data_IF_944456038903
#
_entry.id   IF_944456038903
#
_cell.length_a   1.000
_cell.length_b   1.000
_cell.length_c   1.000
_cell.angle_alpha   90.00
_cell.angle_beta   90.00
_cell.angle_gamma   90.00
#
_symmetry.space_group_name_H-M   'P 1'
#
loop_
_entity.id
_entity.type
_entity.pdbx_description
1 polymer ?
#
# COMPACT_ATOMS: atom_id res chain seq x y z
N UNK A 1 -54.48 40.15 -39.66
CA UNK A 1 -54.16 38.56 -39.72
C UNK A 1 -52.85 38.44 -40.07
N UNK A 2 -51.50 37.82 -39.05
CA UNK A 2 -50.23 37.82 -39.39
C UNK A 2 -49.54 38.77 -38.20
N UNK A 3 -49.36 37.53 -36.71
CA UNK A 3 -48.23 38.49 -35.87
C UNK A 3 -47.07 38.26 -36.42
N UNK A 4 -45.74 38.78 -35.93
CA UNK A 4 -44.28 38.58 -35.77
C UNK A 4 -43.73 39.01 -34.52
N UNK A 5 -43.68 38.81 -33.43
CA UNK A 5 -43.07 39.57 -32.30
C UNK A 5 -41.76 38.49 -32.63
N UNK A 6 -40.48 39.27 -32.77
CA UNK A 6 -39.61 38.29 -32.37
C UNK A 6 -38.96 39.13 -31.68
N UNK A 7 -38.93 38.57 -30.30
CA UNK A 7 -37.99 38.92 -28.77
C UNK A 7 -36.74 38.37 -29.16
N UNK A 8 -35.97 39.89 -28.67
CA UNK A 8 -34.29 39.29 -27.87
C UNK A 8 -34.31 39.12 -27.01
N UNK A 9 -33.57 37.57 -27.27
CA UNK A 9 -33.50 36.98 -25.75
C UNK A 9 -32.04 36.72 -25.64
N UNK A 10 -31.96 37.56 -24.73
CA UNK A 10 -30.18 37.31 -23.69
C UNK A 10 -30.20 36.02 -23.58
N UNK A 11 -29.72 35.37 -23.46
CA UNK A 11 -28.40 33.98 -22.77
C UNK A 11 -27.81 34.42 -22.26
N UNK A 12 -27.43 34.31 -20.65
CA UNK A 12 -26.39 34.50 -20.20
C UNK A 12 -25.53 33.23 -19.92
N UNK A 13 -24.51 33.50 -20.21
CA UNK A 13 -23.31 32.49 -19.43
C UNK A 13 -22.73 32.56 -18.78
N UNK A 14 -23.20 32.42 -17.41
CA UNK A 14 -22.37 32.83 -16.15
C UNK A 14 -21.57 31.47 -15.67
N UNK A 15 -20.50 31.84 -16.83
CA UNK A 15 -18.86 30.78 -16.10
C UNK A 15 -18.69 31.03 -15.01
N UNK A 16 -18.41 30.21 -14.20
CA UNK A 16 -18.07 30.36 -12.60
C UNK A 16 -16.25 30.77 -13.12
N UNK A 17 -16.15 31.89 -13.15
CA UNK A 17 -14.67 32.15 -13.17
C UNK A 17 -14.36 32.07 -11.84
N UNK A 18 -13.80 31.18 -11.60
CA UNK A 18 -13.04 30.58 -10.42
C UNK A 18 -11.44 31.96 -10.22
N UNK A 19 -11.73 33.21 -9.50
CA UNK A 19 -10.14 33.59 -9.40
C UNK A 19 -9.39 33.07 -8.76
N UNK A 20 -7.94 32.86 -9.72
CA UNK A 20 -7.20 32.22 -8.94
C UNK A 20 -6.46 33.37 -7.53
N UNK A 21 -7.09 34.17 -7.29
CA UNK A 21 -6.67 34.56 -6.00
C UNK A 21 -7.97 34.51 -4.95
N UNK A 22 -9.09 33.56 -5.43
CA UNK A 22 -10.28 32.85 -4.07
C UNK A 22 -8.89 31.24 -3.47
N UNK A 23 -8.51 30.57 -4.71
CA UNK A 23 -8.08 29.60 -4.52
C UNK A 23 -6.85 29.74 -3.61
N UNK A 24 -5.79 30.56 -3.74
CA UNK A 24 -4.59 30.63 -2.63
C UNK A 24 -5.51 31.69 -1.30
N UNK A 25 -5.76 32.03 -1.21
CA UNK A 25 -6.56 32.28 0.16
C UNK A 25 -7.69 31.10 0.87
N UNK A 26 -8.23 30.11 -0.07
CA UNK A 26 -8.76 29.14 0.48
C UNK A 26 -8.06 28.08 1.33
N UNK A 27 -7.15 27.78 0.19
CA UNK A 27 -5.48 27.04 0.34
C UNK A 27 -5.06 27.35 1.98
N UNK A 28 -4.70 28.52 2.17
CA UNK A 28 -4.03 28.76 3.05
C UNK A 28 -5.04 28.87 4.25
N UNK A 29 -5.89 29.44 4.00
CA UNK A 29 -7.53 29.05 5.70
C UNK A 29 -7.58 27.61 5.89
N UNK A 30 -7.93 26.64 4.81
CA UNK A 30 -7.36 25.56 5.02
C UNK A 30 -6.74 24.80 5.59
N UNK A 31 -5.44 25.50 5.15
CA UNK A 31 -4.42 25.16 5.94
C UNK A 31 -3.69 25.83 7.74
N UNK A 32 -4.50 26.96 7.55
CA UNK A 32 -4.65 27.51 9.05
C UNK A 32 -5.84 27.06 9.62
N UNK A 33 -6.81 26.25 9.16
CA UNK A 33 -7.52 25.66 9.90
C UNK A 33 -7.87 24.48 10.61
N UNK A 34 -6.59 23.56 10.00
CA UNK A 34 -5.52 22.69 10.19
C UNK A 34 -4.86 22.66 11.06
N UNK A 35 -4.09 23.69 11.21
CA UNK A 35 -2.77 24.45 12.05
C UNK A 35 -3.59 24.78 13.68
N UNK A 36 -5.03 25.02 13.86
CA UNK A 36 -5.81 25.43 14.81
C UNK A 36 -6.48 24.04 15.12
N UNK A 37 -5.50 23.36 15.97
CA UNK A 37 -5.76 21.86 16.48
C UNK A 37 -6.89 21.27 17.54
N UNK A 38 -8.45 22.10 17.10
CA UNK A 38 -9.00 21.81 18.20
C UNK A 38 -10.59 21.49 17.27
N UNK A 39 -11.04 22.16 16.06
CA UNK A 39 -12.05 22.27 15.89
C UNK A 39 -12.31 20.86 14.47
N UNK A 40 -10.80 20.09 13.93
CA UNK A 40 -10.93 19.09 13.16
C UNK A 40 -11.48 17.86 13.81
N UNK A 41 -11.22 17.59 15.23
CA UNK A 41 -11.70 16.15 15.53
C UNK A 41 -13.37 16.19 16.14
N UNK A 42 -13.71 16.78 15.90
CA UNK A 42 -16.00 16.93 15.59
C UNK A 42 -16.21 16.35 14.11
N UNK A 43 -15.76 16.48 13.34
CA UNK A 43 -16.80 16.44 11.87
C UNK A 43 -16.06 14.61 11.98
N UNK A 44 -15.26 13.88 12.50
CA UNK A 44 -14.91 12.48 12.13
C UNK A 44 -15.77 12.02 13.57
N UNK A 45 -16.73 11.14 13.14
CA UNK A 45 -17.67 10.75 14.29
C UNK A 45 -16.79 9.85 15.04
N UNK A 46 -17.79 9.35 16.12
CA UNK A 46 -17.23 8.59 17.64
C UNK A 46 -17.20 7.29 17.32
N UNK A 47 -15.73 6.78 16.01
CA UNK A 47 -15.33 5.51 16.01
C UNK A 47 -13.92 5.79 16.70
N UNK A 48 -13.66 5.32 18.24
CA UNK A 48 -12.76 5.68 18.15
C UNK A 48 -11.39 4.47 17.73
N UNK A 49 -10.55 4.95 16.83
CA UNK A 49 -10.13 4.48 15.75
C UNK A 49 -8.73 3.73 17.24
N UNK A 50 -8.49 4.41 17.69
CA UNK A 50 -7.17 4.38 18.97
C UNK A 50 -7.63 2.74 19.83
N UNK A 51 -8.98 2.56 19.85
CA UNK A 51 -8.87 1.53 20.63
C UNK A 51 -8.09 -0.20 20.56
N UNK A 52 -8.29 -0.33 18.71
CA UNK A 52 -8.33 -1.66 18.19
C UNK A 52 -7.05 -1.21 17.57
N UNK A 53 -6.35 -0.19 16.92
CA UNK A 53 -5.05 -0.03 16.76
C UNK A 53 -3.97 -0.08 17.67
N UNK A 54 -4.72 0.08 19.00
CA UNK A 54 -3.23 1.05 20.01
C UNK A 54 -3.05 -1.06 20.48
N UNK A 55 -3.91 -2.12 20.49
CA UNK A 55 -3.66 -3.17 21.13
C UNK A 55 -2.26 -4.03 19.66
N UNK A 56 -1.60 -3.65 21.00
CA UNK A 56 0.38 -4.66 20.19
C UNK A 56 0.98 -3.59 19.82
N UNK A 57 1.06 -2.57 19.71
CA UNK A 57 2.24 -2.06 20.22
C UNK A 57 2.95 -1.43 21.37
N UNK A 58 4.07 -1.46 21.68
CA UNK A 58 4.61 -1.14 22.72
C UNK A 58 4.26 -0.23 23.39
N UNK A 59 4.26 0.54 24.53
CA UNK A 59 3.61 1.91 25.02
C UNK A 59 5.05 2.99 24.56
N UNK A 60 5.97 2.42 24.29
CA UNK A 60 7.30 3.70 24.20
C UNK A 60 8.05 3.17 22.99
N UNK A 61 7.21 3.10 21.52
CA UNK A 61 7.07 2.98 20.75
C UNK A 61 7.69 4.67 20.10
N UNK A 62 9.39 4.54 19.82
CA UNK A 62 9.60 5.88 18.96
C UNK A 62 9.43 5.87 17.70
N UNK A 63 9.57 7.08 16.54
CA UNK A 63 9.87 6.97 15.36
C UNK A 63 11.04 6.07 14.54
N UNK A 64 12.05 6.37 15.27
CA UNK A 64 12.97 5.39 14.50
C UNK A 64 12.36 3.51 14.76
N UNK A 65 11.71 3.49 15.85
CA UNK A 65 11.07 1.73 15.50
C UNK A 65 10.05 1.82 14.24
N UNK A 66 9.67 2.82 14.29
CA UNK A 66 8.15 2.62 13.02
C UNK A 66 9.03 2.94 11.59
N UNK A 67 10.33 3.60 11.71
CA UNK A 67 10.85 3.99 10.75
C UNK A 67 11.81 2.92 10.10
N UNK A 68 12.49 1.97 11.11
CA UNK A 68 12.93 0.67 10.82
C UNK A 68 11.93 -0.21 10.33
N UNK A 69 10.48 -0.89 11.02
CA UNK A 69 9.68 -1.28 10.62
C UNK A 69 9.30 -1.26 9.10
N UNK A 70 8.66 -0.02 8.86
CA UNK A 70 8.74 0.66 7.11
C UNK A 70 9.76 -0.29 6.57
N UNK A 71 11.20 0.36 6.60
CA UNK A 71 11.82 0.27 6.35
C UNK A 71 12.80 -1.64 5.57
N UNK A 72 11.96 -2.24 6.32
CA UNK A 72 11.89 -3.95 6.19
C UNK A 72 11.04 -4.39 4.70
N UNK A 73 9.72 -3.54 4.89
CA UNK A 73 8.81 -3.88 3.70
C UNK A 73 9.51 -3.38 2.92
N UNK A 74 9.78 -2.16 2.53
CA UNK A 74 10.95 -1.54 1.53
C UNK A 74 12.25 -2.45 0.89
N UNK A 75 12.59 -2.84 2.09
CA UNK A 75 13.17 -4.04 1.67
C UNK A 75 12.26 -5.13 0.56
N UNK A 76 12.03 -5.46 1.14
CA UNK A 76 10.53 -6.70 0.29
C UNK A 76 10.44 -6.45 -1.07
N UNK A 77 9.94 -5.11 -1.50
CA UNK A 77 9.26 -4.33 -2.12
C UNK A 77 10.35 -4.04 -2.77
N UNK A 78 10.99 -3.42 -3.14
CA UNK A 78 12.22 -2.52 -3.89
C UNK A 78 12.95 -4.11 -4.27
N UNK A 79 13.21 -5.06 -3.43
CA UNK A 79 13.96 -6.45 -4.49
C UNK A 79 13.12 -7.29 -4.87
N UNK A 80 11.64 -7.55 -4.45
CA UNK A 80 10.67 -7.59 -5.74
C UNK A 80 10.96 -6.81 -6.91
N UNK A 81 10.31 -5.47 -6.93
CA UNK A 81 10.44 -4.90 -8.36
C UNK A 81 11.79 -4.82 -8.86
N UNK A 82 12.97 -4.85 -8.67
CA UNK A 82 13.66 -4.60 -8.98
C UNK A 82 14.26 -5.82 -9.71
N UNK A 83 14.14 -6.75 -9.05
CA UNK A 83 14.64 -8.46 -9.17
C UNK A 83 13.48 -8.50 -10.82
N UNK A 84 12.09 -7.81 -10.80
CA UNK A 84 11.68 -8.11 -11.82
C UNK A 84 11.47 -7.39 -12.99
N UNK A 85 12.26 -5.96 -13.19
CA UNK A 85 12.62 -5.23 -14.06
C UNK A 85 14.05 -5.31 -14.47
N UNK A 86 15.07 -5.69 -13.77
CA UNK A 86 16.32 -5.99 -14.14
C UNK A 86 17.25 -7.46 -13.39
N UNK A 87 16.79 -8.16 -12.91
CA UNK A 87 16.67 -9.75 -12.88
C UNK A 87 17.86 -9.35 -11.43
N UNK A 88 18.16 -8.27 -10.97
CA UNK A 88 18.83 -7.84 -10.09
C UNK A 88 18.46 -7.01 -9.04
N UNK A 89 18.58 -7.32 -7.68
CA UNK A 89 17.83 -6.51 -6.19
C UNK A 89 18.58 -5.22 -6.32
N UNK A 90 18.38 -4.69 -5.00
CA UNK A 90 19.16 -3.39 -4.47
C UNK A 90 20.49 -3.59 -4.57
N UNK A 91 21.45 -2.40 -4.65
CA UNK A 91 22.78 -1.66 -4.75
C UNK A 91 23.23 -1.96 -3.27
N UNK A 92 24.79 -2.22 -3.40
CA UNK A 92 25.29 -2.76 -1.72
C UNK A 92 25.16 -1.57 -1.12
N UNK A 93 25.11 0.00 -1.53
CA UNK A 93 25.01 1.49 -0.50
C UNK A 93 23.59 1.37 -0.30
N UNK A 94 22.70 0.95 -0.31
CA UNK A 94 21.37 0.60 -0.24
C UNK A 94 20.96 -0.05 0.93
N UNK A 95 21.77 -1.38 1.61
CA UNK A 95 21.26 -2.60 1.72
C UNK A 95 22.07 -2.92 2.99
N UNK A 96 23.56 -1.97 3.51
CA UNK A 96 24.03 -2.37 4.63
C UNK A 96 23.48 -1.43 5.53
N UNK A 97 24.30 -1.86 7.19
CA UNK A 97 23.27 -1.45 8.03
C UNK A 97 23.71 -2.05 9.51
N UNK A 98 22.84 -1.84 10.59
CA UNK A 98 23.48 -2.96 11.81
C UNK A 98 22.53 -4.21 11.56
N UNK A 99 22.83 -4.97 11.62
CA UNK A 99 22.89 -6.80 11.52
C UNK A 99 23.65 -7.48 10.02
N UNK A 100 24.20 -6.36 9.57
CA UNK A 100 25.07 -6.82 8.36
C UNK A 100 23.70 -6.89 7.07
N UNK A 101 24.37 -7.85 6.10
CA UNK A 101 23.46 -7.52 4.65
C UNK A 101 23.28 -9.62 4.55
N UNK A 102 21.48 -9.28 4.98
CA UNK A 102 20.72 -10.48 4.72
C UNK A 102 20.75 -11.29 2.96
N UNK A 103 21.08 -12.42 2.66
CA UNK A 103 20.63 -12.58 1.67
C UNK A 103 19.20 -12.98 0.58
N UNK A 104 19.07 -12.63 -0.27
CA UNK A 104 17.56 -12.91 -0.71
C UNK A 104 17.35 -14.16 -1.71
N UNK A 105 16.67 -14.97 -1.28
CA UNK A 105 16.48 -16.29 -2.16
C UNK A 105 14.82 -16.06 -3.06
N UNK A 106 15.45 -16.23 -4.31
CA UNK A 106 14.67 -16.28 -5.45
C UNK A 106 14.66 -15.01 -6.33
N UNK A 107 13.98 -14.96 -6.78
CA UNK A 107 13.56 -13.92 -7.97
C UNK A 107 14.64 -13.67 -9.42
N UNK A 108 13.61 -13.39 -10.44
CA UNK A 108 14.46 -13.17 -11.65
C UNK A 108 13.60 -11.94 -12.79
N UNK A 109 14.16 -11.71 -13.79
CA UNK A 109 13.88 -11.19 -14.52
C UNK A 109 12.23 -11.34 -15.29
N UNK A 110 11.22 -10.71 -15.09
CA UNK A 110 9.86 -10.67 -15.83
C UNK A 110 10.12 -10.75 -17.42
N UNK A 111 9.54 -11.60 -18.16
CA UNK A 111 9.82 -11.66 -19.65
C UNK A 111 9.34 -10.15 -20.00
N UNK A 112 7.94 -10.18 -19.40
CA UNK A 112 6.81 -8.62 -20.06
C UNK A 112 6.47 -8.97 -21.40
N UNK A 113 5.56 -9.21 -21.77
CA UNK A 113 5.05 -9.15 -22.81
C UNK A 113 3.94 -7.88 -22.90
N UNK A 114 3.49 -7.10 -21.81
CA UNK A 114 3.03 -5.44 -22.19
C UNK A 114 3.75 -4.99 -21.92
N UNK A 115 3.55 -3.80 -23.04
CA UNK A 115 4.77 -2.56 -22.82
C UNK A 115 4.42 -1.80 -21.81
N UNK A 116 3.15 -1.64 -21.29
CA UNK A 116 2.32 -1.30 -20.60
C UNK A 116 2.40 -1.04 -18.93
N UNK A 117 2.67 -2.33 -19.03
CA UNK A 117 2.92 -3.24 -17.11
C UNK A 117 4.28 -3.28 -17.24
N UNK A 118 5.36 -3.59 -18.54
CA UNK A 118 6.87 -3.30 -18.30
C UNK A 118 7.25 -2.15 -17.64
N UNK A 119 6.41 -0.94 -17.93
CA UNK A 119 6.68 0.44 -18.12
C UNK A 119 6.28 1.18 -16.83
N UNK A 120 5.32 0.11 -16.00
CA UNK A 120 5.05 0.63 -14.65
C UNK A 120 5.17 -0.04 -13.82
N UNK A 121 6.03 -1.28 -14.43
CA UNK A 121 7.28 -2.23 -13.21
C UNK A 121 8.07 -1.48 -12.83
N UNK A 122 9.01 -0.59 -14.42
CA UNK A 122 9.99 -0.14 -13.80
C UNK A 122 9.55 1.20 -13.03
N UNK A 123 8.57 2.03 -13.05
CA UNK A 123 7.75 2.91 -11.93
C UNK A 123 8.31 2.85 -10.34
N UNK A 124 7.23 1.64 -10.05
CA UNK A 124 7.11 0.82 -8.89
C UNK A 124 8.54 1.03 -8.60
N UNK A 125 9.81 -0.46 -9.19
CA UNK A 125 10.95 -0.60 -9.06
C UNK A 125 11.44 0.73 -8.38
N UNK A 126 11.32 1.62 -9.01
CA UNK A 126 12.10 3.24 -9.25
C UNK A 126 11.59 4.09 -7.60
N UNK A 127 10.78 4.07 -7.83
CA UNK A 127 9.54 4.70 -6.26
C UNK A 127 10.03 3.76 -4.92
N UNK A 128 10.08 2.04 -5.17
CA UNK A 128 10.81 1.14 -3.94
C UNK A 128 11.97 1.34 -3.95
N UNK A 129 12.85 1.65 -4.52
CA UNK A 129 14.65 1.76 -4.52
C UNK A 129 14.40 3.29 -3.53
N UNK A 130 13.38 4.29 -4.20
CA UNK A 130 13.86 5.71 -3.51
C UNK A 130 13.31 5.58 -1.99
N UNK A 131 12.19 4.89 -1.68
CA UNK A 131 11.65 4.77 -0.24
C UNK A 131 12.24 4.18 0.51
N UNK A 132 13.28 3.12 0.58
CA UNK A 132 14.56 2.92 1.11
C UNK A 132 15.55 3.93 1.15
N UNK A 133 15.89 3.95 -0.03
CA UNK A 133 17.12 5.37 0.12
C UNK A 133 16.59 6.45 1.14
N UNK A 134 15.41 7.08 0.83
CA UNK A 134 14.18 7.88 1.71
C UNK A 134 14.29 7.41 3.60
N UNK A 135 13.76 6.13 3.56
CA UNK A 135 14.22 5.67 5.24
C UNK A 135 15.53 5.94 5.65
N UNK A 136 16.23 5.47 5.05
CA UNK A 136 17.57 5.07 5.32
C UNK A 136 18.32 6.36 5.85
N UNK A 137 17.85 7.26 4.93
CA UNK A 137 18.21 8.64 5.22
C UNK A 137 17.68 9.47 6.23
N UNK A 138 16.55 9.14 6.92
CA UNK A 138 15.61 9.37 7.87
C UNK A 138 16.07 8.77 9.20
N UNK A 139 17.09 7.84 9.02
CA UNK A 139 17.80 6.86 10.12
C UNK A 139 19.20 7.55 10.36
N UNK A 140 19.22 7.87 11.72
CA UNK A 140 20.59 7.61 12.08
C UNK A 140 21.70 6.53 11.73
N UNK A 141 22.93 6.82 11.35
CA UNK A 141 24.00 5.46 11.27
C UNK A 141 23.56 4.07 12.25
N UNK A 142 23.68 4.38 13.48
CA UNK A 142 24.06 3.45 14.45
C UNK A 142 22.74 2.90 14.33
N UNK A 143 21.36 3.25 13.67
CA UNK A 143 19.43 3.09 13.75
C UNK A 143 19.63 2.19 12.37
N UNK A 144 20.38 2.42 11.29
CA UNK A 144 20.23 2.04 10.15
C UNK A 144 19.96 0.56 9.81
N UNK A 145 19.24 -0.24 9.69
CA UNK A 145 19.20 -1.50 9.71
C UNK A 145 19.97 -1.38 8.36
N UNK A 146 20.67 -2.93 8.50
CA UNK A 146 20.22 -3.68 6.96
C UNK A 146 19.57 -4.41 6.48
N UNK A 147 19.40 -4.76 5.29
CA UNK A 147 18.34 -5.58 4.58
C UNK A 147 18.57 -7.33 5.39
N UNK A 148 17.01 -7.48 5.49
CA UNK A 148 17.26 -8.91 6.33
C UNK A 148 16.86 -9.47 5.13
N UNK A 149 16.87 -11.17 6.23
CA UNK A 149 17.47 -11.85 4.93
C UNK A 149 15.78 -12.11 4.49
N UNK A 150 15.42 -12.40 2.49
CA UNK A 150 14.40 -12.43 1.97
C UNK A 150 14.34 -13.56 1.93
N UNK A 151 12.53 -14.50 1.36
CA UNK A 151 12.87 -15.36 0.64
C UNK A 151 11.19 -15.09 -0.52
N UNK A 152 11.75 -14.86 -1.47
CA UNK A 152 10.48 -14.65 -2.50
C UNK A 152 9.82 -15.52 -3.04
N UNK A 153 10.96 -16.95 -3.02
CA UNK A 153 10.62 -17.95 -3.92
C UNK A 153 9.58 -18.52 -3.05
N UNK A 154 9.96 -18.75 -1.90
CA UNK A 154 8.99 -20.00 -0.80
C UNK A 154 8.31 -18.89 -0.68
N UNK A 155 8.05 -17.60 -0.33
CA UNK A 155 6.95 -17.07 0.23
C UNK A 155 5.76 -17.11 -0.62
N UNK A 156 6.13 -16.59 -1.78
CA UNK A 156 4.94 -16.18 -3.09
C UNK A 156 4.39 -17.60 -3.24
N UNK A 157 5.07 -18.78 -3.31
CA UNK A 157 4.57 -20.16 -3.58
C UNK A 157 3.76 -20.57 -2.80
N UNK A 158 3.90 -20.50 -0.73
CA UNK A 158 3.25 -20.64 0.21
C UNK A 158 2.18 -19.92 0.14
N UNK A 159 2.02 -18.92 0.12
CA UNK A 159 0.84 -17.49 -0.10
C UNK A 159 0.05 -18.06 -1.44
N UNK A 160 0.71 -18.23 -2.71
CA UNK A 160 -0.32 -18.77 -3.58
C UNK A 160 -1.07 -20.39 -3.88
N UNK A 161 -0.12 -21.01 -2.31
CA UNK A 161 -0.88 -22.47 -2.42
C UNK A 161 -2.02 -21.98 -1.57
N UNK A 162 -1.62 -21.19 -0.09
CA UNK A 162 -2.83 -20.69 1.08
C UNK A 162 -3.87 -19.83 0.28
N UNK A 163 -3.52 -19.42 -1.08
CA UNK A 163 -4.52 -19.12 -1.41
C UNK A 163 -5.62 -19.91 -2.83
N UNK A 164 -4.79 -20.88 -2.50
CA UNK A 164 -5.17 -22.23 -3.76
C UNK A 164 -4.95 -22.35 -5.27
N UNK A 165 -4.67 -21.13 -5.76
CA UNK A 165 -3.96 -20.73 -7.13
C UNK A 165 -2.79 -21.74 -7.73
N UNK A 166 -2.09 -22.74 -6.59
CA UNK A 166 -1.10 -23.72 -6.84
C UNK A 166 -1.47 -25.15 -6.18
N UNK A 167 -1.12 -26.45 -6.84
CA UNK A 167 -1.28 -27.25 -5.93
C UNK A 167 -0.51 -27.30 -4.82
N UNK A 168 -0.50 -28.54 -3.86
CA UNK A 168 0.44 -28.84 -2.15
C UNK A 168 1.70 -29.11 -3.50
N UNK A 169 2.25 -29.16 -4.38
CA UNK A 169 3.43 -29.76 -4.69
C UNK A 169 3.75 -28.84 -5.65
N UNK A 170 3.32 -27.48 -5.90
CA UNK A 170 3.62 -26.81 -7.22
C UNK A 170 4.45 -25.66 -6.71
N UNK A 171 5.15 -25.25 -7.65
CA UNK A 171 5.69 -23.93 -7.24
C UNK A 171 5.00 -22.99 -8.09
N UNK A 172 4.86 -21.64 -7.01
CA UNK A 172 4.43 -20.56 -7.91
C UNK A 172 5.40 -19.38 -8.67
N UNK A 173 5.37 -19.15 -9.66
CA UNK A 173 6.55 -18.65 -10.02
C UNK A 173 5.95 -17.29 -10.02
N UNK A 174 6.15 -16.36 -9.18
CA UNK A 174 5.40 -14.97 -9.24
C UNK A 174 6.17 -14.28 -10.73
N UNK A 175 7.26 -14.51 -11.05
CA UNK A 175 7.99 -13.87 -12.00
C UNK A 175 7.96 -14.11 -13.69
N UNK A 176 6.69 -15.36 -13.88
CA UNK A 176 6.94 -16.17 -14.77
C UNK A 176 6.20 -14.91 -15.84
N UNK A 177 4.72 -14.32 -15.77
CA UNK A 177 4.46 -13.83 -17.12
C UNK A 177 4.03 -12.29 -15.92
N UNK A 178 3.34 -11.34 -16.68
CA UNK A 178 2.97 -10.35 -16.61
C UNK A 178 1.32 -10.28 -15.49
N UNK A 179 0.73 -11.16 -15.75
CA UNK A 179 0.23 -11.89 -14.50
C UNK A 179 0.08 -12.18 -13.01
N UNK A 180 1.37 -13.18 -13.19
CA UNK A 180 1.51 -13.74 -12.24
C UNK A 180 2.60 -12.43 -11.22
N UNK A 181 3.01 -11.07 -12.01
CA UNK A 181 4.16 -10.03 -11.34
C UNK A 181 2.94 -9.65 -10.58
N UNK A 182 1.79 -9.05 -11.45
CA UNK A 182 0.56 -8.21 -11.10
C UNK A 182 0.10 -8.50 -10.00
N UNK A 183 -0.08 -10.04 -9.80
CA UNK A 183 -0.78 -10.51 -8.24
C UNK A 183 0.39 -10.71 -7.16
N UNK A 184 1.41 -11.32 -7.47
CA UNK A 184 2.51 -10.86 -6.93
C UNK A 184 2.52 -9.28 -5.87
N UNK A 185 2.68 -8.04 -7.01
CA UNK A 185 2.54 -6.90 -6.63
C UNK A 185 1.10 -6.83 -5.66
N UNK A 186 -0.21 -7.19 -5.82
CA UNK A 186 -1.05 -6.80 -4.92
C UNK A 186 -1.44 -7.60 -3.91
N UNK A 187 -0.52 -8.61 -3.48
CA UNK A 187 -0.16 -9.42 -2.33
C UNK A 187 0.80 -8.20 -1.50
N UNK A 188 1.47 -7.63 -1.85
CA UNK A 188 2.15 -6.57 -0.87
C UNK A 188 1.82 -4.77 -0.96
N UNK A 189 1.18 -4.62 -2.35
CA UNK A 189 1.12 -3.27 -1.98
C UNK A 189 -0.17 -2.85 -1.67
N UNK A 190 -1.46 -3.96 -0.96
CA UNK A 190 -2.27 -3.51 -0.36
C UNK A 190 -1.62 -3.19 1.61
N UNK A 191 -1.01 -4.19 1.42
CA UNK A 191 -0.20 -4.14 3.19
C UNK A 191 0.43 -3.32 3.29
N UNK A 192 0.86 -2.12 2.21
CA UNK A 192 1.90 -1.00 2.40
C UNK A 192 1.10 -0.02 2.79
N UNK A 193 -0.06 0.20 2.18
CA UNK A 193 -1.11 1.14 2.12
C UNK A 193 -1.35 1.22 3.87
N UNK A 194 -2.17 -0.16 4.01
CA UNK A 194 -2.96 -0.27 4.91
C UNK A 194 -1.98 -0.64 6.43
N UNK A 195 -0.79 -0.68 5.91
CA UNK A 195 0.23 -0.30 7.83
C UNK A 195 0.69 0.71 8.07
N UNK A 196 0.67 1.82 6.84
CA UNK A 196 1.16 3.52 6.47
C UNK A 196 -0.27 3.64 7.75
N UNK A 197 -1.16 3.81 7.56
CA UNK A 197 -2.58 3.65 8.12
C UNK A 197 -2.07 3.43 9.48
N UNK A 198 -2.01 2.29 9.72
CA UNK A 198 -2.11 1.48 11.10
C UNK A 198 -0.72 2.14 11.73
N UNK A 199 0.21 2.34 10.94
CA UNK A 199 1.00 3.08 11.51
C UNK A 199 1.12 4.88 12.24
N UNK A 200 0.47 5.24 11.37
CA UNK A 200 0.27 7.14 11.13
C UNK A 200 -0.26 7.49 12.91
N UNK A 201 -0.93 6.50 13.44
CA UNK A 201 -1.08 7.25 15.30
C UNK A 201 0.07 7.10 15.74
N UNK A 202 0.91 6.16 15.94
CA UNK A 202 2.77 6.41 16.67
C UNK A 202 3.25 7.40 16.50
N UNK A 203 3.14 7.74 14.97
CA UNK A 203 4.59 8.73 14.75
C UNK A 203 4.33 10.22 15.08
N UNK A 204 5.20 10.28 16.34
CA UNK A 204 4.83 11.70 16.86
C UNK A 204 5.63 12.95 15.92
N UNK A 205 6.52 12.51 15.33
CA UNK A 205 7.41 13.69 14.74
C UNK A 205 6.71 14.32 13.35
N UNK A 206 6.22 15.56 13.65
CA UNK A 206 5.43 15.84 12.42
C UNK A 206 6.18 15.89 10.74
N UNK A 207 7.45 15.81 10.72
CA UNK A 207 7.60 15.51 9.46
C UNK A 207 8.33 14.09 9.17
N UNK A 208 8.66 12.96 9.52
CA UNK A 208 8.30 11.88 9.97
C UNK A 208 7.17 11.51 9.12
N UNK A 209 5.69 12.20 9.82
CA UNK A 209 4.37 11.94 9.49
C UNK A 209 3.92 12.42 8.16
N UNK A 210 4.63 13.32 7.94
CA UNK A 210 4.62 14.08 6.32
C UNK A 210 5.04 13.28 5.56
N UNK A 211 6.27 12.59 5.68
CA UNK A 211 6.83 11.96 5.10
C UNK A 211 6.18 10.37 4.51
N UNK A 212 5.70 9.72 5.61
CA UNK A 212 4.31 8.77 5.70
C UNK A 212 3.12 9.03 5.05
N UNK A 213 2.92 10.05 5.19
CA UNK A 213 1.80 10.76 4.19
C UNK A 213 1.87 10.61 2.70
N UNK A 214 3.22 11.12 2.50
CA UNK A 214 3.67 10.83 1.11
C UNK A 214 3.90 9.35 0.42
N UNK A 215 4.27 8.60 1.01
CA UNK A 215 4.03 7.70 1.30
C UNK A 215 3.33 6.75 1.18
N UNK A 216 2.12 7.18 1.28
CA UNK A 216 0.73 7.08 1.62
C UNK A 216 -0.18 7.14 0.03
N UNK A 217 0.13 8.46 -0.07
CA UNK A 217 0.03 9.04 -1.76
C UNK A 217 0.66 7.72 -2.67
N UNK A 218 2.07 7.78 -2.90
CA UNK A 218 2.84 6.84 -3.65
C UNK A 218 2.03 5.26 -3.72
N UNK A 219 1.96 4.65 -2.95
CA UNK A 219 1.45 3.36 -2.49
C UNK A 219 -0.08 3.06 -2.70
N UNK A 220 -1.04 4.08 -2.90
CA UNK A 220 -2.24 4.04 -2.97
C UNK A 220 -2.44 4.44 -4.55
N UNK A 221 -1.78 5.44 -5.01
CA UNK A 221 -2.00 5.46 -6.72
C UNK A 221 -1.24 3.74 -6.86
N UNK A 222 0.12 3.21 -6.66
CA UNK A 222 0.29 2.00 -7.64
C UNK A 222 -0.81 1.01 -6.79
N UNK A 223 -1.06 0.35 -6.12
CA UNK A 223 -2.09 -0.33 -4.93
C UNK A 223 -3.14 -0.62 -5.96
N UNK A 224 -3.86 0.98 -6.45
CA UNK A 224 -4.75 1.01 -7.37
C UNK A 224 -4.91 1.02 -9.12
N UNK A 225 -3.60 1.45 -9.49
CA UNK A 225 -3.30 0.85 -10.58
C UNK A 225 -3.18 -0.74 -10.75
N UNK A 226 -2.41 -1.06 -9.92
CA UNK A 226 -2.59 -2.71 -9.75
C UNK A 226 -3.87 -3.19 -10.10
N UNK A 227 -4.76 -3.32 -9.01
CA UNK A 227 -5.96 -3.50 -9.09
C UNK A 227 -6.76 -3.48 -10.01
N UNK A 228 -6.74 -1.99 -10.48
CA UNK A 228 -7.13 -2.14 -11.83
C UNK A 228 -6.53 -2.96 -12.93
N UNK A 229 -5.25 -3.04 -13.38
CA UNK A 229 -4.66 -3.87 -14.22
C UNK A 229 -5.36 -5.55 -13.90
N UNK A 230 -5.09 -5.69 -12.52
CA UNK A 230 -6.04 -7.49 -12.29
C UNK A 230 -7.31 -7.32 -13.02
N UNK A 231 -7.88 -6.14 -12.56
CA UNK A 231 -9.44 -6.27 -12.66
C UNK A 231 -9.57 -6.55 -14.60
N UNK A 232 -8.95 -5.34 -15.23
CA UNK A 232 -8.83 -5.62 -16.93
C UNK A 232 -8.42 -6.99 -17.46
N UNK A 233 -7.48 -7.64 -16.64
CA UNK A 233 -7.29 -8.79 -17.36
C UNK A 233 -8.04 -9.70 -16.75
N UNK A 234 -9.50 -9.55 -16.53
CA UNK A 234 -10.42 -10.80 -15.79
C UNK A 234 -9.49 -11.85 -14.54
N UNK A 235 -8.37 -11.18 -13.55
CA UNK A 235 -7.87 -12.06 -12.80
C UNK A 235 -8.21 -11.67 -11.46
N UNK A 236 -9.87 -11.58 -11.47
CA UNK A 236 -10.93 -11.51 -10.52
C UNK A 236 -10.66 -12.07 -9.83
N UNK A 237 -10.83 -13.44 -9.50
CA UNK A 237 -11.03 -14.61 -8.93
C UNK A 237 -9.70 -15.13 -8.02
N UNK A 238 -8.83 -14.75 -8.86
CA UNK A 238 -7.21 -14.90 -8.30
C UNK A 238 -6.58 -14.02 -7.23
N UNK A 239 -7.11 -12.74 -7.51
CA UNK A 239 -6.69 -11.66 -6.79
C UNK A 239 -7.55 -11.90 -5.46
N UNK A 240 -9.23 -12.64 -5.61
CA UNK A 240 -9.93 -12.19 -4.36
C UNK A 240 -9.83 -13.29 -3.52
N UNK A 241 -8.74 -14.94 -4.14
CA UNK A 241 -8.78 -15.54 -3.30
C UNK A 241 -7.26 -15.26 -2.62
N UNK A 242 -6.32 -14.34 -2.90
CA UNK A 242 -4.72 -13.95 -2.71
C UNK A 242 -5.48 -13.00 -1.58
N UNK A 243 -6.95 -12.38 -1.30
CA UNK A 243 -7.44 -11.28 -0.56
C UNK A 243 -7.81 -11.99 0.73
N UNK A 244 -8.45 -13.41 0.04
CA UNK A 244 -8.96 -13.91 1.39
C UNK A 244 -8.15 -14.40 2.27
N UNK A 245 -6.85 -15.12 1.32
CA UNK A 245 -5.47 -15.56 2.09
C UNK A 245 -5.17 -14.80 2.84
N UNK A 246 -4.96 -13.38 2.74
CA UNK A 246 -4.40 -12.49 3.42
C UNK A 246 -5.52 -11.73 5.13
N UNK A 247 -6.96 -12.06 4.45
CA UNK A 247 -7.76 -11.73 5.45
C UNK A 247 -7.33 -12.91 6.97
N UNK A 248 -7.17 -14.12 6.34
CA UNK A 248 -6.96 -15.10 7.20
C UNK A 248 -5.99 -14.96 7.77
N UNK A 249 -5.28 -14.06 7.57
CA UNK A 249 -3.63 -13.87 8.64
C UNK A 249 -3.86 -12.47 9.74
N UNK A 250 -4.96 -12.04 9.42
CA UNK A 250 -5.41 -10.66 10.21
C UNK A 250 -6.10 -10.51 11.37
N UNK A 251 -7.17 -11.99 11.16
CA UNK A 251 -7.59 -11.89 12.46
C UNK A 251 -8.80 -12.41 12.13
N UNK A 252 -9.97 -12.58 12.95
CA UNK A 252 -11.52 -13.16 12.97
C UNK A 252 -12.43 -12.02 12.25
N UNK A 253 -12.02 -10.85 12.01
CA UNK A 253 -12.42 -9.86 11.27
C UNK A 253 -12.00 -9.61 9.90
N UNK A 254 -13.21 -9.36 8.93
CA UNK A 254 -12.77 -9.34 7.63
C UNK A 254 -12.62 -7.92 7.28
N UNK A 255 -11.61 -7.48 7.35
CA UNK A 255 -10.73 -6.24 6.46
C UNK A 255 -10.30 -6.57 5.63
N UNK A 256 -9.79 -7.00 4.93
CA UNK A 256 -9.30 -7.48 3.76
C UNK A 256 -10.38 -7.18 2.25
N UNK A 257 -10.09 -6.49 1.45
CA UNK A 257 -11.14 -6.26 0.43
C UNK A 257 -10.58 -6.56 -0.87
N UNK A 258 -10.99 -7.40 -1.38
CA UNK A 258 -10.56 -8.13 -3.14
C UNK A 258 -10.80 -7.23 -4.58
N UNK A 259 -10.77 -7.01 -5.42
CA UNK A 259 -10.45 -6.04 -6.42
C UNK A 259 -12.26 -6.36 -7.27
N UNK A 260 -13.25 -7.02 -6.74
CA UNK A 260 -14.49 -7.04 -7.05
C UNK A 260 -15.01 -7.22 -5.58
N UNK A 261 -16.60 -6.29 -5.37
CA UNK A 261 -17.34 -6.55 -4.10
C UNK A 261 -18.40 -5.71 -4.23
N UNK A 262 -19.64 -5.48 -2.84
CA UNK A 262 -20.40 -4.80 -2.73
C UNK A 262 -19.93 -3.54 -2.22
N UNK A 263 -18.67 -2.91 -2.54
CA UNK A 263 -18.71 -1.73 -1.69
C UNK A 263 -19.10 -0.18 -2.05
N UNK A 264 -20.25 -0.34 -3.17
CA UNK A 264 -20.98 1.03 -3.74
C UNK A 264 -22.20 0.21 -3.77
N UNK A 265 -23.24 1.46 -2.78
CA UNK A 265 -24.87 1.46 -2.79
C UNK A 265 -25.09 2.42 -4.11
N UNK A 266 -24.20 3.08 -5.06
CA UNK A 266 -24.80 3.91 -6.09
C UNK A 266 -25.56 3.22 -6.95
N UNK A 267 -26.82 3.80 -7.49
CA UNK A 267 -27.62 3.36 -8.14
C UNK A 267 -26.81 2.80 -9.86
N UNK A 268 -26.61 1.50 -10.18
CA UNK A 268 -26.40 1.28 -11.37
C UNK A 268 -24.88 0.10 -11.04
N UNK A 269 -24.69 0.15 -9.63
CA UNK A 269 -23.55 -0.56 -9.32
C UNK A 269 -23.97 -2.19 -8.99
N UNK A 270 -23.16 -3.07 -9.77
CA UNK A 270 -23.71 -4.41 -9.31
C UNK A 270 -22.97 -5.49 -8.01
N UNK A 271 -22.99 -6.34 -7.11
CA UNK A 271 -22.03 -6.81 -6.16
C UNK A 271 -21.16 -7.72 -7.00
N UNK A 272 -20.79 -7.26 -8.45
CA UNK A 272 -19.99 -8.36 -9.09
C UNK A 272 -18.38 -6.77 -9.50
N UNK A 273 -18.88 -5.94 -9.62
CA UNK A 273 -18.46 -4.63 -10.11
C UNK A 273 -16.92 -4.51 -9.42
N UNK A 274 -16.21 -3.65 -9.30
CA UNK A 274 -14.85 -3.52 -9.24
C UNK A 274 -14.70 -2.60 -7.79
N UNK A 275 -13.69 -3.68 -7.19
CA UNK A 275 -13.23 -2.86 -5.76
C UNK A 275 -11.74 -2.25 -6.13
N UNK A 276 -11.46 -0.64 -6.45
CA UNK A 276 -10.17 -0.64 -7.24
C UNK A 276 -9.44 0.21 -6.16
N UNK A 277 -10.34 1.01 -4.92
CA UNK A 277 -9.75 1.48 -4.06
C UNK A 277 -10.63 1.31 -2.65
N UNK A 278 -10.69 0.05 -2.20
CA UNK A 278 -10.69 -0.23 -0.75
C UNK A 278 -10.13 0.67 0.21
N UNK A 279 -11.72 0.94 0.72
CA UNK A 279 -11.54 2.10 1.61
C UNK A 279 -12.83 1.21 3.09
N UNK A 280 -13.15 1.48 3.78
CA UNK A 280 -13.86 1.83 5.02
C UNK A 280 -15.28 2.51 4.80
N UNK A 281 -16.53 2.66 5.46
CA UNK A 281 -17.49 3.23 5.11
C UNK A 281 -17.27 4.84 5.25
N UNK A 282 -16.22 5.27 5.36
CA UNK A 282 -16.08 6.81 5.49
C UNK A 282 -15.21 7.26 3.87
N UNK A 283 -14.79 6.41 3.26
CA UNK A 283 -13.96 6.41 2.27
C UNK A 283 -12.59 6.51 2.46
N UNK A 284 -12.15 5.82 3.62
CA UNK A 284 -10.96 6.28 4.06
C UNK A 284 -10.11 4.56 3.66
N UNK A 285 -8.83 4.43 3.90
CA UNK A 285 -8.41 3.44 3.41
C UNK A 285 -8.12 2.88 4.67
N UNK A 286 -8.25 1.76 5.13
CA UNK A 286 -8.51 1.13 6.44
C UNK A 286 -6.62 0.76 7.10
N UNK A 287 -6.62 0.66 8.47
CA UNK A 287 -5.37 0.20 9.47
C UNK A 287 -5.00 -0.74 9.40
N UNK A 288 -3.85 -1.63 9.46
CA UNK A 288 -3.81 -2.99 9.96
C UNK A 288 -2.66 -2.43 11.29
N UNK A 289 -2.68 -3.36 12.17
CA UNK A 289 -2.01 -3.43 13.01
C UNK A 289 -0.60 -4.19 13.02
N UNK A 290 0.56 -3.41 13.86
CA UNK A 290 2.03 -4.12 13.27
C UNK A 290 2.20 -5.29 13.61
N UNK A 291 1.45 -5.67 14.49
CA UNK A 291 0.77 -7.68 14.85
C UNK A 291 0.42 -8.16 13.48
N UNK A 292 -0.65 -7.22 12.81
CA UNK A 292 -1.31 -8.08 11.54
C UNK A 292 -0.64 -7.52 10.30
N UNK A 293 0.13 -7.00 10.38
CA UNK A 293 1.38 -6.77 9.42
C UNK A 293 2.43 -7.95 9.27
N UNK A 294 2.78 -8.08 10.25
CA UNK A 294 3.60 -9.24 11.14
C UNK A 294 3.26 -10.12 10.28
N UNK A 295 2.06 -10.43 10.74
CA UNK A 295 1.43 -12.13 10.38
C UNK A 295 1.37 -12.37 9.06
N UNK A 296 1.17 -11.38 8.12
CA UNK A 296 1.01 -11.30 6.41
C UNK A 296 2.65 -11.37 5.93
N UNK A 297 3.97 -10.47 6.70
CA UNK A 297 4.70 -10.85 6.43
C UNK A 297 5.37 -12.05 6.28
N UNK A 298 5.09 -12.88 7.74
CA UNK A 298 5.09 -13.90 7.86
C UNK A 298 4.96 -14.93 7.70
N UNK A 299 3.41 -15.03 7.03
CA UNK A 299 2.74 -15.87 6.22
C UNK A 299 1.49 -16.88 7.43
N UNK A 300 1.79 -16.06 8.42
CA UNK A 300 1.48 -17.16 9.63
C UNK A 300 0.68 -16.41 10.41
N UNK A 301 -0.11 -16.70 11.78
CA UNK A 301 -0.83 -16.18 12.73
C UNK A 301 0.07 -15.41 14.07
N UNK A 302 1.19 -16.54 14.28
CA UNK A 302 1.67 -16.57 15.32
C UNK A 302 2.80 -15.30 15.95
N UNK A 303 3.10 -14.50 14.66
CA UNK A 303 4.27 -13.36 14.75
C UNK A 303 5.18 -13.83 14.82
N UNK A 304 5.53 -15.41 14.23
CA UNK A 304 6.93 -16.02 14.38
C UNK A 304 7.74 -15.79 13.25
N UNK A 305 9.06 -15.72 13.00
CA UNK A 305 9.48 -15.43 11.54
C UNK A 305 9.60 -17.01 10.63
N UNK A 306 9.23 -15.95 9.53
CA UNK A 306 8.59 -16.81 8.48
C UNK A 306 8.73 -16.48 6.98
N UNK A 307 8.03 -16.83 6.39
CA UNK A 307 7.05 -16.17 5.28
C UNK A 307 8.29 -15.31 4.38
N UNK A 308 8.32 -14.68 4.48
CA UNK A 308 8.99 -13.29 3.31
C UNK A 308 10.44 -13.16 3.98
N UNK A 309 10.27 -13.35 5.13
CA UNK A 309 11.15 -13.22 6.29
C UNK A 309 11.36 -13.82 7.44
N UNK A 310 12.43 -15.11 6.56
CA UNK A 310 12.67 -15.89 7.42
C UNK A 310 13.86 -16.19 8.57
N UNK A 311 13.90 -15.16 8.61
CA UNK A 311 15.25 -14.93 10.38
C UNK A 311 14.45 -13.57 10.88
N UNK A 312 12.93 -13.42 10.51
CA UNK A 312 12.75 -11.84 11.04
C UNK A 312 12.92 -10.67 10.20
N UNK A 313 12.10 -10.24 10.58
CA UNK A 313 12.37 -8.52 10.54
C UNK A 313 13.65 -7.69 11.78
N UNK A 314 14.15 -6.54 11.35
CA UNK A 314 15.08 -6.12 12.42
C UNK A 314 14.12 -4.84 13.04
N UNK A 315 14.65 -4.42 14.08
CA UNK A 315 14.53 -3.21 14.43
C UNK A 315 13.95 -3.70 15.76
N UNK A 316 12.93 -3.34 16.55
CA UNK A 316 12.38 -3.17 17.58
C UNK A 316 10.74 -4.20 17.56
N UNK A 317 10.18 -3.32 16.84
CA UNK A 317 9.17 -4.25 15.75
C UNK A 317 9.15 -5.21 14.98
N UNK A 318 8.93 -6.54 15.44
CA UNK A 318 9.59 -7.82 14.95
C UNK A 318 8.96 -9.07 15.31
#
# INVERSE_FOLDING_TARGET
MGENVQTEAQSGTEGIVLNKADLGTCRRAFIQALGLGAVGAAILGAADPDSAMAQGAPADITDIDIVQFALNFEYLGAEYYLRAVNGAGLKAGDIDGVGGVGTVNGGKQVPFADSFIRKFAFELAADEEAHVRTLRAALPDASRIGRPQLDLDFAFTFAARSAGLVGPNDRFDVYASDDTFLLGAFLLEDVCVTALIGGAPFIKDKSVLMTASGFLGTEGYQAGAIRTLLYSRGLITQANAISNARDALDGNTDLDQGISGDQSSTPGFSQTDANLVPADRNSLAFGRTFGQVLNIAYLNTTQSPGGFFPQGLRGRLR
#
